data_IF_209030218962
#
_entry.id   IF_209030218962
#
_cell.length_a   1.000
_cell.length_b   1.000
_cell.length_c   1.000
_cell.angle_alpha   90.00
_cell.angle_beta   90.00
_cell.angle_gamma   90.00
#
_symmetry.space_group_name_H-M   'P 1'
#
loop_
_entity.id
_entity.type
_entity.pdbx_description
1 polymer ?
#
# COMPACT_ATOMS: atom_id res chain seq x y z
N UNK A 1 39.59 -15.44 -2.49
CA UNK A 1 39.98 -14.08 -3.32
C UNK A 1 39.25 -13.26 -2.51
N UNK A 2 40.09 -12.50 -1.91
CA UNK A 2 39.11 -11.43 -1.11
C UNK A 2 38.26 -10.67 -2.10
N UNK A 3 36.90 -10.42 -1.79
CA UNK A 3 36.09 -9.65 -2.36
C UNK A 3 36.20 -8.44 -2.91
N UNK A 4 36.28 -8.01 -3.88
CA UNK A 4 36.44 -6.59 -4.46
C UNK A 4 35.29 -5.46 -4.39
N UNK A 5 34.01 -5.92 -3.87
CA UNK A 5 32.81 -4.92 -3.58
C UNK A 5 32.20 -5.43 -1.86
N UNK A 6 32.06 -4.24 -1.58
CA UNK A 6 31.26 -4.79 -0.05
C UNK A 6 29.86 -4.23 -0.55
N UNK A 7 28.83 -5.13 0.41
CA UNK A 7 27.34 -4.78 0.55
C UNK A 7 27.05 -4.45 1.86
N UNK A 8 25.82 -4.58 2.05
CA UNK A 8 24.83 -4.09 3.24
C UNK A 8 23.84 -5.33 3.35
N UNK A 9 23.83 -6.07 4.10
CA UNK A 9 22.68 -7.09 3.80
C UNK A 9 21.26 -6.64 4.04
N UNK A 10 21.10 -5.90 5.21
CA UNK A 10 19.97 -5.20 5.33
C UNK A 10 19.24 -4.24 4.14
N UNK A 11 20.40 -3.68 3.79
CA UNK A 11 19.81 -2.49 2.62
C UNK A 11 20.06 -3.21 1.03
N UNK A 12 20.01 -4.49 0.95
CA UNK A 12 20.77 -4.96 -0.22
C UNK A 12 21.51 -3.88 -1.25
N UNK A 13 22.48 -3.37 -0.56
CA UNK A 13 23.36 -3.04 -1.50
C UNK A 13 24.47 -3.13 -1.72
N UNK A 14 24.86 -3.15 -2.70
CA UNK A 14 26.51 -3.27 -2.87
C UNK A 14 27.30 -2.11 -3.63
N UNK A 15 28.43 -1.66 -3.52
CA UNK A 15 29.28 -0.87 -3.60
C UNK A 15 30.91 -0.80 -3.61
N UNK A 16 31.92 0.15 -3.84
CA UNK A 16 33.19 -0.04 -3.56
C UNK A 16 33.40 0.21 -2.12
N UNK A 17 34.76 -0.49 -1.79
CA UNK A 17 34.64 -0.76 -0.59
C UNK A 17 35.79 0.42 0.24
N UNK A 18 35.81 1.41 -0.76
CA UNK A 18 35.78 2.92 -0.32
C UNK A 18 35.13 3.62 0.02
N UNK A 19 33.76 3.11 -0.52
CA UNK A 19 32.34 3.91 -0.57
C UNK A 19 32.28 5.31 0.53
N UNK A 20 32.29 6.14 0.51
CA UNK A 20 32.43 7.22 1.30
C UNK A 20 31.30 6.91 2.31
N UNK A 21 30.19 6.82 1.84
CA UNK A 21 28.54 6.40 2.64
C UNK A 21 28.93 5.19 3.64
N UNK A 22 29.30 4.32 2.95
CA UNK A 22 30.17 3.37 4.05
C UNK A 22 30.82 3.12 5.07
N UNK A 23 31.97 4.33 4.39
CA UNK A 23 32.95 4.62 5.73
C UNK A 23 32.97 5.37 6.49
N UNK A 24 31.50 5.87 6.50
CA UNK A 24 30.57 7.33 7.86
C UNK A 24 30.07 6.12 8.81
N UNK A 25 29.34 5.11 8.07
CA UNK A 25 28.53 4.39 8.23
C UNK A 25 29.18 3.54 9.18
N UNK A 26 30.63 2.63 9.16
CA UNK A 26 31.37 1.74 10.03
C UNK A 26 31.85 2.59 11.12
N UNK A 27 32.72 4.29 10.52
CA UNK A 27 32.96 4.94 11.46
C UNK A 27 31.84 5.24 12.98
N UNK A 28 30.68 5.30 12.60
CA UNK A 28 29.81 5.56 13.50
C UNK A 28 29.02 3.86 14.40
N UNK A 29 30.18 3.17 13.92
CA UNK A 29 29.78 1.81 14.87
C UNK A 29 28.87 0.66 14.12
N UNK A 30 27.84 0.94 12.99
CA UNK A 30 27.08 0.34 12.23
C UNK A 30 27.53 -0.01 11.25
N UNK A 31 26.34 -0.98 10.45
CA UNK A 31 27.13 -1.41 9.17
C UNK A 31 27.85 -2.52 9.53
N UNK A 32 28.79 -2.72 10.88
CA UNK A 32 29.65 -4.11 10.99
C UNK A 32 28.95 -5.55 10.70
N UNK A 33 27.81 -5.68 11.59
CA UNK A 33 27.44 -6.87 11.70
C UNK A 33 26.17 -7.39 10.32
N UNK A 34 26.33 -6.04 9.17
CA UNK A 34 25.48 -6.56 8.03
C UNK A 34 26.20 -6.40 6.90
N UNK A 35 27.84 -6.83 7.05
CA UNK A 35 28.65 -6.59 5.70
C UNK A 35 28.74 -7.46 5.34
N UNK A 36 28.73 -7.66 3.88
CA UNK A 36 29.10 -8.76 3.16
C UNK A 36 30.04 -8.20 2.05
N UNK A 37 30.74 -9.30 1.41
CA UNK A 37 31.74 -9.20 0.39
C UNK A 37 31.23 -10.19 -0.89
N UNK A 38 31.29 -9.28 -2.11
CA UNK A 38 31.24 -9.90 -3.35
C UNK A 38 32.39 -9.99 -4.20
N UNK A 39 32.39 -11.41 -4.88
CA UNK A 39 33.57 -11.29 -5.78
C UNK A 39 33.57 -10.23 -6.76
N UNK A 40 32.64 -9.95 -7.53
CA UNK A 40 32.25 -9.22 -8.50
C UNK A 40 30.63 -8.78 -8.13
N UNK A 41 30.31 -7.86 -9.88
CA UNK A 41 28.90 -7.05 -9.62
C UNK A 41 27.94 -8.28 -9.79
N UNK A 42 28.69 -9.00 -10.54
CA UNK A 42 27.50 -10.10 -11.25
C UNK A 42 27.08 -11.09 -10.36
N UNK A 43 27.73 -11.59 -9.51
CA UNK A 43 27.70 -12.36 -8.09
C UNK A 43 26.59 -11.59 -6.97
N UNK A 44 27.25 -10.19 -6.89
CA UNK A 44 26.24 -9.47 -6.30
C UNK A 44 24.80 -9.18 -6.75
N UNK A 45 24.79 -9.06 -7.89
CA UNK A 45 23.56 -9.04 -8.52
C UNK A 45 22.42 -10.24 -8.52
N UNK A 46 23.28 -11.33 -8.56
CA UNK A 46 22.17 -12.72 -9.04
C UNK A 46 21.86 -12.98 -7.32
N UNK A 47 22.57 -12.73 -5.74
CA UNK A 47 22.36 -12.77 -4.30
C UNK A 47 20.87 -11.48 -4.66
N UNK A 48 20.92 -10.47 -5.06
CA UNK A 48 19.27 -10.01 -4.99
C UNK A 48 20.16 -8.24 -4.42
N UNK A 49 21.31 -7.98 -4.99
CA UNK A 49 22.03 -6.56 -4.36
C UNK A 49 22.38 -5.44 -5.77
N UNK A 50 21.70 -4.74 -5.61
CA UNK A 50 21.30 -3.33 -5.94
C UNK A 50 23.04 -2.27 -5.79
N UNK A 51 23.27 -1.57 -7.22
CA UNK A 51 24.20 -0.89 -6.76
C UNK A 51 24.05 0.25 -5.75
N UNK A 52 25.21 0.78 -5.66
CA UNK A 52 24.89 2.08 -4.36
C UNK A 52 25.22 3.01 -5.38
N UNK A 53 24.28 4.05 -5.12
CA UNK A 53 23.63 5.17 -5.45
C UNK A 53 25.20 6.06 -5.47
N UNK A 54 26.05 6.18 -4.61
CA UNK A 54 26.85 7.17 -4.57
C UNK A 54 27.98 6.92 -4.95
N UNK A 55 28.43 5.71 -4.92
CA UNK A 55 30.03 4.89 -5.55
C UNK A 55 30.21 4.29 -7.22
N UNK A 56 28.42 4.03 -7.40
CA UNK A 56 28.56 3.25 -8.12
C UNK A 56 27.07 4.25 -9.19
N UNK A 57 27.16 5.45 -9.22
CA UNK A 57 26.05 6.64 -10.12
C UNK A 57 25.73 6.10 -11.42
N UNK A 58 26.40 5.20 -12.10
CA UNK A 58 26.17 4.91 -13.52
C UNK A 58 25.52 3.66 -13.04
N UNK A 59 25.63 2.91 -13.10
CA UNK A 59 25.42 1.30 -12.51
C UNK A 59 23.98 1.42 -11.84
N UNK A 60 23.94 2.37 -10.67
CA UNK A 60 22.90 2.34 -10.33
C UNK A 60 21.76 2.98 -11.37
N UNK A 61 21.99 3.72 -12.35
CA UNK A 61 21.38 4.50 -12.87
C UNK A 61 20.89 3.40 -14.03
N UNK A 62 21.75 2.42 -14.67
CA UNK A 62 21.27 1.44 -15.10
C UNK A 62 20.43 0.72 -14.83
N UNK A 63 20.84 0.07 -13.38
CA UNK A 63 19.92 -0.68 -12.69
C UNK A 63 18.70 -0.07 -12.68
N UNK A 64 18.55 1.21 -11.95
CA UNK A 64 17.09 1.74 -12.04
C UNK A 64 16.38 1.98 -13.24
N UNK A 65 17.24 2.27 -13.89
CA UNK A 65 16.57 2.52 -15.97
C UNK A 65 15.92 1.10 -16.00
N UNK A 66 16.98 0.07 -16.14
CA UNK A 66 15.97 -1.91 -16.13
C UNK A 66 15.11 -1.82 -15.38
N UNK A 67 15.37 -1.25 -14.08
CA UNK A 67 14.18 -1.74 -13.07
C UNK A 67 12.81 -0.99 -13.62
N UNK A 68 13.31 0.49 -14.21
CA UNK A 68 12.13 1.56 -14.27
C UNK A 68 11.37 1.36 -15.74
N UNK A 69 12.19 0.38 -16.58
CA UNK A 69 11.92 0.27 -18.23
C UNK A 69 11.87 -1.24 -18.72
N UNK A 70 11.99 -2.34 -18.09
CA UNK A 70 12.13 -3.21 -18.63
C UNK A 70 11.15 -4.82 -17.91
N UNK A 71 10.02 -5.12 -17.58
CA UNK A 71 9.72 -6.06 -17.05
C UNK A 71 9.42 -6.80 -18.76
N UNK A 72 10.39 -7.61 -18.83
CA UNK A 72 9.73 -8.75 -20.23
C UNK A 72 10.89 -9.77 -19.33
N UNK A 73 10.62 -10.25 -18.74
CA UNK A 73 11.28 -11.63 -17.68
C UNK A 73 11.41 -11.89 -16.64
N UNK A 74 10.10 -12.58 -16.11
CA UNK A 74 10.17 -13.45 -14.90
C UNK A 74 10.32 -13.33 -13.39
N UNK A 75 9.79 -12.44 -13.08
CA UNK A 75 9.09 -12.91 -11.70
C UNK A 75 8.38 -11.87 -11.39
N UNK A 76 7.34 -11.26 -11.39
CA UNK A 76 6.55 -10.04 -11.60
C UNK A 76 6.54 -9.21 -10.30
N UNK A 77 7.11 -8.20 -10.29
CA UNK A 77 6.82 -6.84 -9.62
C UNK A 77 5.91 -5.64 -10.84
N UNK A 78 4.68 -6.63 -11.44
CA UNK A 78 3.64 -5.63 -12.24
C UNK A 78 2.96 -5.47 -10.85
N UNK A 79 2.74 -3.72 -11.18
CA UNK A 79 2.46 -3.50 -10.09
C UNK A 79 0.75 -3.74 -10.27
N UNK A 80 -0.57 -3.24 -8.94
CA UNK A 80 -1.85 -3.64 -9.55
C UNK A 80 -2.31 -3.71 -10.92
N UNK A 81 -3.37 -4.65 -11.17
CA UNK A 81 -4.20 -3.48 -12.64
C UNK A 81 -4.28 -3.08 -12.06
N UNK A 82 -4.81 -2.22 -12.79
CA UNK A 82 -5.77 -0.56 -13.15
C UNK A 82 -7.53 -1.12 -12.37
N UNK A 83 -7.99 0.09 -11.43
CA UNK A 83 -9.08 -0.07 -11.12
C UNK A 83 -10.42 -0.30 -11.88
N UNK A 84 -11.44 -0.50 -11.76
CA UNK A 84 -12.15 -0.32 -12.92
C UNK A 84 -13.54 0.53 -11.63
N UNK A 85 -14.24 0.68 -12.75
CA UNK A 85 -15.68 1.43 -12.21
C UNK A 85 -16.43 0.78 -11.39
N UNK A 86 -16.50 -0.45 -11.91
CA UNK A 86 -17.41 -1.39 -10.78
C UNK A 86 -16.84 -1.72 -9.59
N UNK A 87 -15.38 -1.95 -9.63
CA UNK A 87 -15.11 -1.76 -8.35
C UNK A 87 -15.02 -1.00 -7.38
N UNK A 88 -14.92 0.67 -7.72
CA UNK A 88 -14.77 1.76 -7.00
C UNK A 88 -16.83 1.89 -6.49
N UNK A 89 -17.55 2.08 -7.29
CA UNK A 89 -18.70 1.49 -7.21
C UNK A 89 -19.55 0.54 -5.87
N UNK A 90 -18.62 -0.72 -5.81
CA UNK A 90 -19.06 -1.70 -5.21
C UNK A 90 -18.38 -1.71 -3.43
N UNK A 91 -17.13 -0.59 -3.83
CA UNK A 91 -16.68 -0.27 -2.27
C UNK A 91 -17.34 1.29 -1.78
N UNK A 92 -17.89 1.84 -2.76
CA UNK A 92 -18.81 2.92 -1.90
C UNK A 92 -19.69 1.89 -1.46
N UNK A 93 -20.89 1.05 -1.84
CA UNK A 93 -21.71 0.32 -0.94
C UNK A 93 -20.84 -0.22 0.09
N UNK A 94 -19.87 -0.89 -0.03
CA UNK A 94 -19.46 -1.69 1.07
C UNK A 94 -19.85 -0.59 2.23
N UNK A 95 -18.76 0.58 2.20
CA UNK A 95 -18.78 1.55 3.13
C UNK A 95 -20.00 2.39 3.79
N UNK A 96 -21.07 2.11 2.52
CA UNK A 96 -22.34 2.39 3.12
C UNK A 96 -22.86 1.36 4.19
N UNK A 97 -22.70 0.09 3.50
CA UNK A 97 -23.78 -0.93 4.09
C UNK A 97 -23.61 -1.49 5.76
N UNK A 98 -22.47 -0.46 5.86
CA UNK A 98 -22.49 -1.09 8.07
C UNK A 98 -23.47 -0.29 8.74
N UNK A 99 -23.15 -0.97 9.78
CA UNK A 99 -24.32 -0.40 11.29
C UNK A 99 -23.78 0.97 11.29
N UNK A 100 -22.84 1.16 11.26
CA UNK A 100 -22.44 2.73 11.18
C UNK A 100 -22.38 3.22 10.69
N UNK A 101 -23.05 4.56 10.30
CA UNK A 101 -22.64 5.32 8.92
C UNK A 101 -20.78 5.95 9.21
N UNK A 102 -20.43 5.37 7.97
CA UNK A 102 -18.55 6.34 7.49
C UNK A 102 -19.18 7.38 7.21
N UNK A 103 -18.01 8.59 8.32
CA UNK A 103 -17.71 9.73 7.55
C UNK A 103 -16.82 10.42 7.40
N UNK A 104 -15.60 9.69 7.61
CA UNK A 104 -14.30 10.06 7.71
C UNK A 104 -13.52 8.98 7.17
N UNK A 105 -12.78 8.78 6.00
CA UNK A 105 -11.68 8.25 5.79
C UNK A 105 -10.40 8.54 5.48
N UNK A 106 -9.76 8.01 5.73
CA UNK A 106 -8.10 7.99 5.22
C UNK A 106 -8.00 6.90 4.51
N UNK A 107 -7.03 7.55 3.41
CA UNK A 107 -6.92 6.61 2.41
C UNK A 107 -5.12 6.00 2.11
N UNK A 108 -4.76 5.18 2.28
CA UNK A 108 -3.98 4.75 1.82
C UNK A 108 -3.38 3.57 0.29
N UNK A 109 -2.01 4.27 -0.30
CA UNK A 109 -1.91 3.71 -1.45
C UNK A 109 -0.67 3.39 -1.74
N UNK A 110 -0.06 2.63 -2.89
CA UNK A 110 1.18 2.15 -3.10
C UNK A 110 1.85 3.32 -4.00
N UNK A 111 3.06 3.50 -4.56
CA UNK A 111 3.79 4.81 -5.07
C UNK A 111 3.49 4.66 -6.44
N UNK A 112 3.37 3.22 -7.13
CA UNK A 112 2.50 2.69 -8.59
C UNK A 112 1.53 4.06 -9.05
N UNK A 113 1.82 3.94 -10.46
CA UNK A 113 0.65 4.43 -10.92
C UNK A 113 -0.81 4.05 -10.86
N UNK A 114 -0.78 2.48 -10.56
CA UNK A 114 -2.46 1.93 -10.89
C UNK A 114 -2.87 2.30 -9.79
N UNK A 115 -2.51 2.28 -8.13
CA UNK A 115 -2.43 2.51 -6.91
C UNK A 115 -2.87 3.98 -6.63
N UNK A 116 -2.24 4.69 -7.53
CA UNK A 116 -2.29 6.39 -7.08
C UNK A 116 -3.92 6.82 -7.56
N UNK A 117 -3.82 6.41 -9.19
CA UNK A 117 -5.08 6.53 -9.40
C UNK A 117 -6.30 5.81 -8.81
N UNK A 118 -6.34 4.80 -8.48
CA UNK A 118 -7.34 4.02 -7.81
C UNK A 118 -7.60 5.35 -6.37
N UNK A 119 -6.77 5.68 -5.59
CA UNK A 119 -7.16 6.40 -4.26
C UNK A 119 -7.57 7.60 -4.65
N UNK A 120 -6.97 8.40 -5.77
CA UNK A 120 -8.18 9.58 -6.48
C UNK A 120 -9.25 9.24 -7.07
N UNK A 121 -9.48 8.20 -7.78
CA UNK A 121 -10.62 7.72 -7.92
C UNK A 121 -11.79 7.57 -6.54
N UNK A 122 -11.59 6.87 -5.41
CA UNK A 122 -12.13 6.49 -4.42
C UNK A 122 -12.40 7.85 -3.33
N UNK A 123 -10.94 9.10 -3.68
CA UNK A 123 -11.42 10.29 -2.73
C UNK A 123 -12.48 11.04 -3.72
N UNK A 124 -13.07 10.95 -4.93
CA UNK A 124 -13.56 11.67 -6.08
C UNK A 124 -14.80 11.23 -5.84
N UNK A 125 -15.12 9.60 -5.99
CA UNK A 125 -16.34 9.20 -5.61
C UNK A 125 -16.88 9.47 -4.02
N UNK A 126 -16.25 9.37 -3.20
CA UNK A 126 -16.37 9.50 -1.55
C UNK A 126 -16.96 10.53 -1.41
N UNK A 127 -16.19 11.98 -2.07
CA UNK A 127 -16.80 13.30 -2.57
C UNK A 127 -17.73 13.56 -2.93
N UNK A 128 -17.93 13.26 -3.73
CA UNK A 128 -18.78 13.26 -5.32
C UNK A 128 -20.78 12.88 -4.73
N UNK A 129 -20.49 11.13 -3.72
CA UNK A 129 -21.68 11.11 -3.34
C UNK A 129 -22.11 12.00 -2.60
N UNK A 130 -21.19 12.85 -1.72
CA UNK A 130 -21.91 13.38 -0.84
C UNK A 130 -22.78 15.04 -1.56
N UNK A 131 -22.40 15.28 -2.66
CA UNK A 131 -22.99 16.18 -3.87
C UNK A 131 -23.98 16.63 -4.39
N UNK A 132 -23.71 14.60 -4.79
CA UNK A 132 -25.18 13.98 -5.25
C UNK A 132 -26.56 13.85 -4.32
N UNK A 133 -26.25 13.45 -3.65
CA UNK A 133 -27.20 13.23 -2.51
C UNK A 133 -27.83 14.76 -2.11
N UNK A 134 -27.00 15.77 -1.45
CA UNK A 134 -27.21 17.31 -1.68
C UNK A 134 -28.24 17.86 -2.24
N UNK A 135 -27.76 17.29 -3.87
CA UNK A 135 -28.23 17.92 -5.31
C UNK A 135 -29.83 17.13 -5.22
N UNK A 136 -29.82 15.69 -4.74
CA UNK A 136 -31.50 15.11 -4.60
C UNK A 136 -32.78 15.75 -3.62
N UNK A 137 -32.15 16.20 -2.50
CA UNK A 137 -32.85 16.88 -1.76
C UNK A 137 -32.49 18.09 -1.41
N UNK A 138 -32.70 19.34 -1.98
CA UNK A 138 -32.66 20.28 -1.98
C UNK A 138 -33.91 21.10 -0.80
N UNK A 139 -34.56 20.48 -0.33
CA UNK A 139 -36.01 21.39 0.12
C UNK A 139 -36.22 20.79 1.77
N UNK A 140 -35.09 19.65 1.59
CA UNK A 140 -35.33 18.82 3.24
C UNK A 140 -34.36 19.66 4.20
N UNK A 141 -33.27 20.29 3.63
CA UNK A 141 -32.26 21.02 4.51
C UNK A 141 -33.03 22.47 5.36
N UNK A 142 -34.08 21.90 5.88
CA UNK A 142 -34.31 23.19 7.03
C UNK A 142 -32.94 23.72 7.45
N UNK A 143 -32.50 24.83 8.63
CA UNK A 143 -31.55 25.07 8.81
C UNK A 143 -31.04 24.06 10.20
N UNK A 144 -31.92 23.37 10.62
CA UNK A 144 -31.22 22.49 11.76
C UNK A 144 -31.12 21.19 11.73
N UNK A 145 -31.68 20.53 9.91
CA UNK A 145 -31.35 19.47 9.55
C UNK A 145 -29.66 19.37 8.67
N UNK A 146 -29.61 20.68 8.33
CA UNK A 146 -28.32 21.04 7.52
C UNK A 146 -26.90 20.76 8.46
N UNK A 147 -27.12 20.99 10.13
CA UNK A 147 -26.25 20.58 10.88
C UNK A 147 -26.00 19.06 10.87
N UNK A 148 -26.75 18.16 11.11
CA UNK A 148 -26.91 16.46 11.36
C UNK A 148 -26.52 16.12 10.14
N UNK A 149 -26.21 16.02 8.83
CA UNK A 149 -25.39 15.51 7.77
C UNK A 149 -23.57 15.87 7.68
N UNK A 150 -23.37 15.56 8.43
CA UNK A 150 -21.72 15.65 8.84
C UNK A 150 -21.36 15.65 7.17
N UNK A 151 -21.02 16.26 6.57
CA UNK A 151 -20.33 16.02 5.23
C UNK A 151 -18.82 14.85 5.21
N UNK A 152 -18.78 13.79 4.21
CA UNK A 152 -17.94 13.13 4.07
C UNK A 152 -16.88 13.34 3.93
N UNK A 153 -15.56 13.16 4.52
CA UNK A 153 -14.40 13.97 4.50
C UNK A 153 -13.26 12.62 4.41
N UNK A 154 -12.20 12.74 3.75
CA UNK A 154 -10.83 12.45 3.36
C UNK A 154 -10.19 13.07 4.60
N UNK A 155 -10.09 12.52 5.45
CA UNK A 155 -8.81 13.23 6.36
C UNK A 155 -7.71 13.33 6.50
N UNK A 156 -6.51 11.67 5.23
CA UNK A 156 -5.33 11.85 4.92
C UNK A 156 -5.83 11.09 3.32
N UNK A 157 -4.44 11.21 2.59
CA UNK A 157 -3.82 10.31 1.15
C UNK A 157 -2.43 10.51 1.76
N UNK A 158 -2.18 8.77 2.04
CA UNK A 158 -1.15 8.33 2.79
C UNK A 158 0.04 7.35 1.59
N UNK A 159 0.72 7.48 1.18
CA UNK A 159 1.67 6.70 0.23
C UNK A 159 2.68 6.52 1.16
N UNK A 160 2.80 5.03 0.54
CA UNK A 160 3.78 3.98 0.93
C UNK A 160 4.72 3.79 -0.08
N UNK A 161 5.96 3.42 0.10
CA UNK A 161 7.33 2.70 -0.95
C UNK A 161 6.64 1.17 -0.50
N UNK A 162 6.79 0.20 -1.67
CA UNK A 162 6.71 -1.13 -1.87
C UNK A 162 7.88 -1.76 -0.82
N UNK A 163 9.45 -0.75 -0.76
CA UNK A 163 10.12 -1.47 -0.09
C UNK A 163 10.75 -0.20 0.95
N UNK A 164 10.91 -0.37 1.98
CA UNK A 164 11.40 0.27 2.96
C UNK A 164 12.15 0.20 4.26
N UNK A 165 13.11 0.87 4.88
CA UNK A 165 13.68 0.88 6.40
C UNK A 165 12.50 0.29 7.39
N UNK A 166 11.47 1.53 7.18
CA UNK A 166 10.26 1.06 8.06
C UNK A 166 8.59 1.79 7.50
N UNK A 167 7.51 1.45 7.74
CA UNK A 167 6.41 1.99 7.28
C UNK A 167 6.17 2.88 9.00
N UNK A 168 7.08 3.17 9.94
CA UNK A 168 6.20 3.80 11.20
C UNK A 168 5.43 5.39 10.74
N UNK A 169 6.12 6.13 9.85
CA UNK A 169 5.84 7.70 9.92
C UNK A 169 4.38 7.40 8.99
N UNK A 170 4.36 6.50 8.00
CA UNK A 170 3.59 6.20 7.16
C UNK A 170 2.04 5.18 8.05
N UNK A 171 2.36 4.54 8.52
CA UNK A 171 1.26 3.88 9.86
C UNK A 171 0.72 5.06 10.52
N UNK A 172 1.39 5.98 10.94
CA UNK A 172 0.79 6.50 12.21
C UNK A 172 -0.09 7.92 11.63
N UNK A 173 0.52 8.24 10.29
CA UNK A 173 -0.19 9.55 9.64
C UNK A 173 -1.54 8.64 9.15
N UNK A 174 -1.51 7.40 8.49
CA UNK A 174 -2.69 6.56 8.25
C UNK A 174 -3.44 6.54 9.26
N UNK A 175 -3.49 6.27 10.31
CA UNK A 175 -4.46 6.05 11.22
C UNK A 175 -4.48 7.54 12.21
N UNK A 176 -3.73 8.72 11.87
CA UNK A 176 -4.79 9.63 12.53
C UNK A 176 -5.80 10.48 12.41
N UNK A 177 -6.32 11.08 13.39
CA UNK A 177 -7.61 11.47 13.55
C UNK A 177 -8.34 10.39 13.70
N UNK A 178 -8.01 9.35 13.66
CA UNK A 178 -9.23 7.98 14.34
C UNK A 178 -10.50 8.33 13.15
N UNK A 179 -10.33 8.05 11.86
CA UNK A 179 -10.99 7.65 10.63
C UNK A 179 -11.90 6.69 11.23
N UNK A 180 -13.00 6.73 10.75
CA UNK A 180 -14.32 5.46 10.60
C UNK A 180 -13.99 4.56 10.36
N UNK A 181 -12.96 4.51 8.41
CA UNK A 181 -12.79 3.90 8.01
C UNK A 181 -11.36 3.90 7.28
N UNK A 182 -10.87 3.13 6.97
CA UNK A 182 -9.28 3.18 5.84
C UNK A 182 -9.87 2.46 4.65
N UNK A 183 -9.29 3.13 3.36
CA UNK A 183 -9.51 2.51 2.43
C UNK A 183 -8.03 2.53 1.88
N UNK A 184 -7.56 1.25 0.94
CA UNK A 184 -6.30 0.66 0.77
C UNK A 184 -6.20 0.44 -0.50
N UNK A 185 -5.23 1.09 -1.52
CA UNK A 185 -5.06 0.88 -3.03
C UNK A 185 -3.95 -0.08 -2.79
N UNK A 186 -3.30 -0.45 -3.46
CA UNK A 186 -1.93 -0.86 -3.61
C UNK A 186 -1.50 -2.57 -3.64
N UNK A 187 -0.57 -3.03 -3.76
CA UNK A 187 -0.20 -4.08 -3.56
C UNK A 187 -0.11 -5.10 -2.84
N UNK A 188 0.23 -6.81 -2.84
CA UNK A 188 -0.15 -7.80 -1.50
C UNK A 188 1.14 -7.50 -0.75
N UNK A 189 2.53 -7.34 -1.74
CA UNK A 189 4.10 -6.89 -0.50
C UNK A 189 3.74 -6.05 0.36
N UNK A 190 3.62 -4.59 -0.33
CA UNK A 190 3.74 -3.57 0.38
C UNK A 190 2.59 -3.18 1.22
N UNK A 191 1.29 -3.58 0.92
CA UNK A 191 0.20 -3.48 1.82
C UNK A 191 0.54 -4.60 3.38
N UNK A 192 0.57 -5.35 2.84
CA UNK A 192 1.29 -6.78 4.07
C UNK A 192 2.28 -6.27 5.11
N UNK A 193 3.07 -5.28 4.43
CA UNK A 193 4.32 -5.05 5.63
C UNK A 193 3.66 -3.53 6.46
N UNK A 194 2.90 -2.72 5.69
CA UNK A 194 2.02 -1.71 6.35
C UNK A 194 1.09 -1.86 7.31
N UNK A 195 0.51 -2.94 6.80
CA UNK A 195 -0.67 -3.67 7.92
C UNK A 195 -0.41 -4.38 9.26
N UNK A 196 0.44 -5.19 9.16
CA UNK A 196 1.48 -5.61 10.30
C UNK A 196 2.10 -4.20 11.13
N UNK A 197 2.53 -3.12 10.55
CA UNK A 197 3.08 -1.93 11.59
C UNK A 197 1.91 -1.12 11.66
N UNK A 198 0.83 -0.76 11.31
CA UNK A 198 -0.31 -0.25 11.93
C UNK A 198 -0.90 -1.14 13.13
N UNK A 199 -0.78 -2.78 13.20
CA UNK A 199 -1.12 -3.42 13.72
C UNK A 199 -0.68 -3.02 15.22
N UNK A 200 0.57 -3.54 14.76
CA UNK A 200 1.76 -3.19 15.79
C UNK A 200 2.04 -1.26 16.50
N UNK A 201 1.47 -0.45 15.82
CA UNK A 201 1.83 0.79 16.20
C UNK A 201 0.44 1.69 16.21
N UNK A 202 -0.48 1.10 16.07
CA UNK A 202 -2.08 2.27 15.99
C UNK A 202 -2.64 1.78 16.54
N UNK A 203 -4.23 2.42 16.91
CA UNK A 203 -5.04 1.76 16.72
C UNK A 203 -6.08 1.55 15.67
N UNK A 204 -5.21 1.42 14.40
CA UNK A 204 -5.90 0.59 13.34
C UNK A 204 -6.61 -0.54 13.81
N UNK A 205 -7.51 -0.88 12.87
CA UNK A 205 -8.50 -1.98 12.52
C UNK A 205 -8.45 -2.71 10.92
N UNK A 206 -8.58 -3.62 10.71
CA UNK A 206 -8.77 -4.63 10.00
C UNK A 206 -10.34 -4.55 9.28
N UNK A 207 -10.67 -4.80 10.40
CA UNK A 207 -12.12 -5.20 10.50
C UNK A 207 -13.12 -3.64 10.08
N UNK A 208 -12.22 -2.41 9.97
CA UNK A 208 -12.90 -1.28 9.65
C UNK A 208 -11.87 -0.66 8.20
N UNK A 209 -11.05 -1.71 7.59
CA UNK A 209 -9.96 -1.44 6.50
C UNK A 209 -11.38 -1.76 5.37
N UNK A 210 -11.27 -1.44 4.25
CA UNK A 210 -11.92 -1.40 2.60
C UNK A 210 -10.46 -1.25 1.24
N UNK A 211 -10.50 -2.61 0.93
CA UNK A 211 -9.62 -2.39 -0.34
C UNK A 211 -9.95 -2.86 -1.95
N UNK A 212 -9.43 -2.29 -2.71
CA UNK A 212 -10.11 -2.90 -3.65
C UNK A 212 -9.29 -4.18 -4.61
N UNK A 213 -9.67 -4.95 -5.32
CA UNK A 213 -9.63 -5.81 -5.79
C UNK A 213 -8.33 -6.72 -5.97
N UNK A 214 -7.23 -6.09 -6.19
CA UNK A 214 -5.89 -6.47 -6.22
C UNK A 214 -5.23 -6.76 -4.94
N UNK A 215 -6.16 -6.70 -3.74
CA UNK A 215 -5.59 -7.20 -2.34
C UNK A 215 -6.48 -8.35 -1.99
N UNK A 216 -7.56 -8.28 -2.86
CA UNK A 216 -8.50 -9.90 -2.85
C UNK A 216 -7.85 -11.05 -3.04
N UNK A 217 -6.66 -11.31 -2.82
CA UNK A 217 -5.75 -12.45 -3.52
C UNK A 217 -5.27 -13.32 -1.98
N UNK A 218 -5.04 -14.74 -1.97
CA UNK A 218 -4.83 -15.39 -1.05
C UNK A 218 -3.14 -15.13 -0.31
N UNK A 219 -2.27 -14.51 -1.73
CA UNK A 219 -0.75 -13.65 -0.89
C UNK A 219 -0.73 -12.71 -0.31
N UNK A 220 -2.03 -11.82 0.32
CA UNK A 220 -2.29 -10.98 1.10
C UNK A 220 -2.42 -11.75 2.22
N UNK A 221 -2.61 -12.81 2.49
CA UNK A 221 -3.34 -13.14 3.73
C UNK A 221 -1.83 -14.41 4.31
N UNK A 222 -0.96 -14.64 3.45
CA UNK A 222 0.01 -15.48 3.08
C UNK A 222 1.39 -14.83 3.96
N UNK A 223 1.39 -13.21 3.37
CA UNK A 223 2.50 -12.43 3.44
C UNK A 223 2.33 -11.25 4.92
N UNK A 224 0.87 -11.33 5.17
CA UNK A 224 0.59 -10.18 6.32
C UNK A 224 -0.12 -10.88 8.04
N UNK A 225 0.05 -12.45 7.71
CA UNK A 225 -0.64 -12.89 8.61
C UNK A 225 -1.71 -13.07 8.83
N UNK A 226 -3.51 -14.20 9.15
CA UNK A 226 -4.73 -14.10 8.84
C UNK A 226 -5.00 -13.05 10.14
N UNK A 227 -4.40 -12.92 11.63
CA UNK A 227 -4.67 -12.17 12.51
C UNK A 227 -4.77 -10.58 12.06
N UNK A 228 -3.47 -10.69 11.31
CA UNK A 228 -3.39 -8.89 10.94
C UNK A 228 -4.95 -8.53 10.07
N UNK A 229 -5.53 -9.08 9.31
CA UNK A 229 -6.33 -9.55 8.38
C UNK A 229 -7.81 -9.99 8.63
N UNK A 230 -7.91 -9.75 9.83
CA UNK A 230 -9.05 -10.51 10.17
C UNK A 230 -10.38 -9.26 9.84
N UNK A 231 -11.35 -9.67 9.24
CA UNK A 231 -12.21 -8.68 8.77
C UNK A 231 -11.79 -7.72 7.85
N UNK A 232 -10.66 -7.66 7.41
CA UNK A 232 -10.56 -6.94 5.79
C UNK A 232 -11.51 -7.06 4.99
N UNK A 233 -12.24 -6.29 4.41
CA UNK A 233 -12.92 -6.20 3.26
C UNK A 233 -12.99 -5.64 1.83
N UNK A 234 -13.04 -5.67 0.57
CA UNK A 234 -12.96 -5.55 -0.29
C UNK A 234 -14.15 -5.67 -1.78
N UNK A 235 -13.64 -4.78 -2.92
CA UNK A 235 -14.75 -5.04 -4.23
C UNK A 235 -14.02 -5.52 -4.76
N UNK A 236 -14.73 -6.74 -5.63
CA UNK A 236 -13.80 -7.28 -6.63
C UNK A 236 -14.01 -6.53 -8.14
N UNK A 237 -13.12 -7.14 -9.04
CA UNK A 237 -13.19 -6.22 -10.38
C UNK A 237 -14.76 -6.16 -11.10
N UNK A 238 -15.63 -7.18 -11.24
CA UNK A 238 -16.53 -7.53 -11.60
C UNK A 238 -17.95 -6.60 -10.33
N UNK A 239 -17.48 -6.10 -9.49
CA UNK A 239 -18.55 -5.16 -8.49
C UNK A 239 -18.73 -5.88 -7.46
N UNK A 240 -18.84 -7.69 -6.98
CA UNK A 240 -18.49 -7.87 -6.29
C UNK A 240 -17.77 -7.49 -5.03
N UNK A 241 -17.79 -8.21 -3.72
CA UNK A 241 -16.96 -7.99 -3.02
C UNK A 241 -16.06 -9.40 -2.19
N UNK A 242 -15.22 -9.24 -1.26
CA UNK A 242 -14.32 -10.25 -0.98
C UNK A 242 -14.34 -9.80 0.50
N UNK A 243 -13.99 -11.42 1.27
CA UNK A 243 -13.77 -10.64 2.99
C UNK A 243 -12.36 -11.93 3.21
N UNK A 244 -11.85 -10.90 4.48
CA UNK A 244 -11.08 -12.13 4.92
C UNK A 244 -11.85 -12.88 6.43
N UNK A 245 -11.88 -13.89 6.50
CA UNK A 245 -12.40 -14.37 7.40
C UNK A 245 -11.48 -15.58 7.94
N UNK A 246 -10.82 -15.98 9.11
CA UNK A 246 -10.37 -16.79 9.65
C UNK A 246 -9.45 -17.53 9.12
N UNK A 247 -8.42 -16.46 8.20
CA UNK A 247 -7.71 -16.84 7.38
C UNK A 247 -7.47 -17.47 6.08
N UNK A 248 -8.75 -17.44 5.38
CA UNK A 248 -9.41 -17.35 4.01
C UNK A 248 -9.87 -16.13 3.88
N UNK A 249 -9.56 -15.99 2.03
CA UNK A 249 -10.48 -14.77 1.51
C UNK A 249 -11.74 -15.40 0.97
N UNK A 250 -13.53 -15.04 1.25
CA UNK A 250 -14.20 -15.37 0.36
C UNK A 250 -14.85 -14.22 0.12
N UNK A 251 -15.25 -14.76 -1.49
CA UNK A 251 -15.82 -14.00 -2.75
C UNK A 251 -17.16 -14.30 -2.78
N UNK A 252 -18.04 -12.27 -2.47
CA UNK A 252 -19.32 -12.70 -2.73
C UNK A 252 -19.79 -12.32 -4.03
N UNK A 253 -20.46 -12.82 -4.79
CA UNK A 253 -20.64 -12.46 -6.33
C UNK A 253 -21.84 -11.68 -5.96
N UNK A 254 -21.85 -9.89 -7.46
CA UNK A 254 -23.12 -9.76 -7.12
C UNK A 254 -24.65 -10.34 -7.56
N UNK A 255 -25.33 -10.03 -6.52
CA UNK A 255 -26.74 -10.89 -6.91
C UNK A 255 -27.04 -11.41 -8.35
N UNK A 256 -27.16 -11.88 -9.03
CA UNK A 256 -28.05 -12.00 -9.74
C UNK A 256 -29.31 -11.67 -10.53
N UNK A 257 -29.41 -10.15 -10.66
CA UNK A 257 -31.00 -9.58 -11.08
C UNK A 257 -31.24 -10.98 -12.15
N UNK A 258 -32.54 -10.97 -11.33
CA UNK A 258 -33.74 -12.01 -12.33
C UNK A 258 -33.96 -11.35 -13.54
#
# INVERSE_FOLDING_TARGET
MPGTLGGHRGGRLYGRLDCPSALRALARGGYRAQRVFFADAATARAAGYRPCAVCLPERYARWKALEGGGATGATGATGPAPHTAAEVAALMDLLAAGRRPVRSLSIGHGRDAASRAAARAVAAAWCGDDRAERARHPREAGPHRAADVAARTVLDIVDWPEEAASWLRQARRLAAGSPDAWVVCGAPAGWARMARRLRQSTSWSAGRTFALASLGTPEIVALAGAETLEGLRGASVDGGHWEVRRGWITFHPLPSHP
#
